data_IF_656007311827
#
_entry.id   IF_656007311827
#
_cell.length_a   1.000
_cell.length_b   1.000
_cell.length_c   1.000
_cell.angle_alpha   90.00
_cell.angle_beta   90.00
_cell.angle_gamma   90.00
#
_symmetry.space_group_name_H-M   'P 1'
#
loop_
_entity.id
_entity.type
_entity.pdbx_description
1 polymer ?
#
# COMPACT_ATOMS: atom_id res chain seq x y z
N UNK A 1 9.08 -12.34 -0.02
CA UNK A 1 7.46 -11.90 -0.27
C UNK A 1 6.97 -10.65 -0.47
N UNK A 2 7.02 -9.61 -1.68
CA UNK A 2 6.95 -8.63 -1.63
C UNK A 2 5.71 -7.85 -1.65
N UNK A 3 5.34 -6.72 -0.53
CA UNK A 3 3.98 -6.70 -0.20
C UNK A 3 2.87 -5.96 -1.02
N UNK A 4 3.21 -5.73 -1.76
CA UNK A 4 2.74 -5.70 -3.20
C UNK A 4 1.82 -6.61 -3.74
N UNK A 5 1.65 -7.81 -3.59
CA UNK A 5 1.14 -8.59 -4.31
C UNK A 5 0.21 -9.09 -3.20
N UNK A 6 -0.14 -8.39 -2.07
CA UNK A 6 -1.61 -7.83 -1.02
C UNK A 6 -2.35 -7.26 -1.06
N UNK A 7 -2.02 -6.24 -1.68
CA UNK A 7 -2.74 -4.93 -2.50
C UNK A 7 -3.72 -5.56 -3.25
N UNK A 8 -2.93 -6.27 -4.33
CA UNK A 8 -3.47 -6.54 -5.54
C UNK A 8 -4.53 -7.81 -5.38
N UNK A 9 -4.67 -8.70 -4.45
CA UNK A 9 -5.26 -9.45 -3.85
C UNK A 9 -6.35 -9.40 -3.50
N UNK A 10 -6.05 -8.21 -2.28
CA UNK A 10 -7.16 -7.20 -1.79
C UNK A 10 -8.10 -6.61 -2.61
N UNK A 11 -7.63 -6.19 -3.62
CA UNK A 11 -8.90 -5.58 -4.55
C UNK A 11 -9.82 -6.49 -5.23
N UNK A 12 -8.72 -7.58 -5.87
CA UNK A 12 -9.19 -7.99 -6.54
C UNK A 12 -10.33 -9.35 -5.69
N UNK A 13 -10.41 -9.83 -4.14
CA UNK A 13 -11.10 -10.31 -3.49
C UNK A 13 -12.68 -9.27 -3.25
N UNK A 14 -12.04 -8.10 -3.18
CA UNK A 14 -13.19 -7.25 -3.07
C UNK A 14 -14.24 -7.38 -4.37
N UNK A 15 -13.41 -7.06 -5.19
CA UNK A 15 -13.80 -7.49 -6.92
C UNK A 15 -15.23 -8.28 -7.00
N UNK A 16 -14.85 -9.91 -6.17
CA UNK A 16 -15.17 -10.82 -6.15
C UNK A 16 -15.72 -11.57 -5.42
N UNK A 17 -16.09 -10.66 -4.27
CA UNK A 17 -16.95 -10.50 -2.99
C UNK A 17 -16.51 -11.80 -2.25
N UNK A 18 -15.46 -12.08 -2.29
CA UNK A 18 -14.80 -13.33 -1.39
C UNK A 18 -13.49 -12.59 -0.58
N UNK A 19 -12.89 -13.82 0.21
CA UNK A 19 -11.98 -13.65 1.26
C UNK A 19 -10.59 -13.12 0.40
N UNK A 20 -9.62 -12.47 0.44
CA UNK A 20 -8.54 -12.32 0.06
C UNK A 20 -7.64 -14.04 0.15
N UNK A 21 -7.71 -14.89 0.78
CA UNK A 21 -7.47 -15.90 1.67
C UNK A 21 -8.09 -17.27 0.93
N UNK A 22 -9.36 -17.08 0.02
CA UNK A 22 -10.29 -18.02 -0.65
C UNK A 22 -9.99 -17.97 -2.05
N UNK A 23 -9.32 -16.64 -2.15
CA UNK A 23 -9.06 -16.17 -3.78
C UNK A 23 -7.83 -17.04 -3.78
N UNK A 24 -6.97 -16.77 -3.06
CA UNK A 24 -5.55 -17.57 -3.47
C UNK A 24 -5.63 -19.44 -2.90
N UNK A 25 -6.77 -19.80 -2.83
CA UNK A 25 -7.16 -21.50 -2.09
C UNK A 25 -6.12 -21.72 -0.93
N UNK A 26 -5.61 -20.90 0.04
CA UNK A 26 -5.25 -20.76 1.30
C UNK A 26 -6.33 -22.09 2.29
N UNK A 27 -6.16 -23.39 2.36
CA UNK A 27 -6.81 -24.18 3.01
C UNK A 27 -6.20 -24.44 4.87
N UNK A 28 -4.87 -23.82 5.10
CA UNK A 28 -5.01 -23.86 6.64
C UNK A 28 -5.36 -22.72 6.99
N UNK A 29 -6.29 -22.19 8.38
CA UNK A 29 -7.07 -21.35 8.87
C UNK A 29 -6.59 -20.49 9.33
N UNK A 30 -5.41 -20.84 10.61
CA UNK A 30 -4.48 -19.68 10.79
C UNK A 30 -3.97 -18.91 9.60
N UNK A 31 -2.90 -19.89 8.64
CA UNK A 31 -2.02 -18.87 7.38
C UNK A 31 -3.52 -17.69 7.12
N UNK A 32 -4.48 -18.66 6.52
CA UNK A 32 -5.95 -17.96 5.41
C UNK A 32 -5.86 -16.51 6.05
N UNK A 33 -6.13 -16.60 7.82
CA UNK A 33 -6.58 -15.51 8.95
C UNK A 33 -5.50 -14.45 8.66
N UNK A 34 -4.00 -14.89 8.92
CA UNK A 34 -2.88 -13.76 8.88
C UNK A 34 -2.98 -13.08 7.44
N UNK A 35 -3.06 -13.99 6.51
CA UNK A 35 -3.49 -13.98 4.65
C UNK A 35 -4.49 -12.52 4.50
N UNK A 36 -5.38 -12.67 5.52
CA UNK A 36 -6.62 -11.75 4.91
C UNK A 36 -6.54 -10.83 5.88
N UNK A 37 -5.61 -10.27 7.34
CA UNK A 37 -5.21 -9.33 8.02
C UNK A 37 -4.18 -8.86 7.17
N UNK A 38 -3.11 -9.67 6.60
CA UNK A 38 -2.19 -8.50 5.74
C UNK A 38 -3.05 -7.82 4.67
N UNK A 39 -3.50 -8.68 3.94
CA UNK A 39 -4.07 -7.80 3.01
C UNK A 39 -5.58 -6.51 2.95
N UNK A 40 -6.12 -6.61 4.25
CA UNK A 40 -6.85 -5.66 4.86
C UNK A 40 -5.83 -4.93 5.09
N UNK A 41 -4.81 -4.91 5.74
CA UNK A 41 -4.20 -3.91 6.39
C UNK A 41 -3.12 -3.36 5.46
N UNK A 42 -2.73 -3.57 4.10
CA UNK A 42 -2.20 -2.52 2.60
C UNK A 42 -3.38 -2.16 2.33
N UNK A 43 -4.75 -2.42 2.21
CA UNK A 43 -6.08 -1.61 1.83
C UNK A 43 -6.29 -0.74 2.73
N UNK A 44 -6.39 -0.72 3.97
CA UNK A 44 -5.89 0.31 5.53
C UNK A 44 -4.78 1.88 4.96
N UNK A 45 -3.64 1.11 4.82
CA UNK A 45 -2.25 1.93 4.40
C UNK A 45 -2.98 2.41 3.15
N UNK A 46 -3.21 1.78 1.76
CA UNK A 46 -3.60 2.93 0.34
C UNK A 46 -4.71 3.76 0.95
N UNK A 47 -5.94 3.12 1.40
CA UNK A 47 -6.87 4.40 1.44
C UNK A 47 -6.13 6.15 2.58
N UNK A 48 -5.48 5.12 3.05
CA UNK A 48 -4.74 6.56 4.28
C UNK A 48 -3.62 7.30 3.57
N UNK A 49 -3.24 6.88 2.68
CA UNK A 49 -2.32 7.25 1.42
C UNK A 49 -3.17 8.20 0.68
N UNK A 50 -4.07 7.81 0.42
CA UNK A 50 -4.82 8.17 -0.35
C UNK A 50 -5.47 9.64 -0.27
N UNK A 51 -6.29 9.59 1.16
CA UNK A 51 -6.99 10.43 2.03
C UNK A 51 -6.05 11.68 2.59
N UNK A 52 -4.17 11.04 2.58
CA UNK A 52 -3.58 12.28 3.04
C UNK A 52 -2.95 13.09 1.64
N UNK A 53 -3.02 12.33 0.76
CA UNK A 53 -2.82 13.17 -0.65
C UNK A 53 -4.09 14.49 -1.09
N UNK A 54 -5.29 13.75 -0.76
CA UNK A 54 -6.21 14.56 -0.95
C UNK A 54 -5.90 15.64 -0.37
N UNK A 55 -6.04 15.05 1.41
CA UNK A 55 -5.96 16.46 2.45
C UNK A 55 -4.50 17.70 2.34
N UNK A 56 -3.57 16.95 1.67
CA UNK A 56 -2.44 17.88 1.47
C UNK A 56 -2.66 18.74 -0.06
N UNK A 57 -4.05 18.10 -0.96
CA UNK A 57 -3.97 19.49 -1.97
C UNK A 57 -2.84 19.26 -3.19
N UNK A 58 -2.77 19.98 -4.24
CA UNK A 58 -1.67 20.60 -5.05
C UNK A 58 -1.25 21.77 -4.37
N UNK A 59 -0.44 21.28 -3.27
CA UNK A 59 1.40 22.14 -3.02
C UNK A 59 2.47 21.18 -2.93
N UNK A 60 2.97 21.15 -4.04
CA UNK A 60 4.14 22.59 -4.85
C UNK A 60 4.18 22.40 -6.55
N UNK A 61 3.64 23.51 -6.90
CA UNK A 61 4.84 23.59 -8.06
C UNK A 61 5.78 24.90 -7.13
N UNK A 62 7.08 24.43 -7.39
CA UNK A 62 8.04 25.35 -6.90
C UNK A 62 8.24 25.70 -5.51
N UNK A 63 9.06 24.47 -5.06
CA UNK A 63 10.23 24.65 -4.74
C UNK A 63 11.08 23.60 -3.73
N UNK A 64 11.75 22.31 -4.68
CA UNK A 64 12.97 21.85 -3.72
C UNK A 64 13.41 21.85 -4.70
N UNK A 65 14.15 22.49 -6.11
CA UNK A 65 15.65 22.65 -6.74
C UNK A 65 16.21 23.66 -6.09
N UNK A 66 16.97 23.61 -5.18
CA UNK A 66 17.98 24.13 -4.67
C UNK A 66 18.57 24.39 -3.26
N UNK A 67 18.47 23.23 -3.12
CA UNK A 67 20.13 23.13 -1.72
C UNK A 67 20.57 21.77 -2.02
N UNK A 68 21.19 21.55 -3.26
CA UNK A 68 22.17 20.40 -3.20
C UNK A 68 23.53 21.47 -2.80
N UNK A 69 23.74 21.61 -1.88
CA UNK A 69 25.04 22.58 -1.58
C UNK A 69 26.58 20.64 -1.30
N UNK A 70 27.05 21.11 -2.81
CA UNK A 70 28.37 20.88 -2.71
C UNK A 70 29.10 20.76 -1.62
N UNK A 71 29.37 19.17 -1.05
CA UNK A 71 30.33 18.78 -1.05
C UNK A 71 31.88 18.61 -1.45
N UNK A 72 32.14 19.59 -1.62
CA UNK A 72 33.44 19.74 -2.43
C UNK A 72 34.77 20.78 -1.45
N UNK A 73 35.25 20.31 -0.77
CA UNK A 73 36.80 20.24 -1.00
C UNK A 73 37.62 21.85 -0.33
N UNK A 74 37.83 21.91 0.86
CA UNK A 74 39.76 21.48 0.80
C UNK A 74 39.15 21.23 3.00
#
# INVERSE_FOLDING_TARGET
MHSENFLLVALAAEKFACRPSQMVGLEDSVLALDFDLAAAARLIERERAALSEIRSGPAEGDREVGRQTREERW
#
